data_IF_823643838384
#
_entry.id   IF_823643838384
#
_cell.length_a   1.000
_cell.length_b   1.000
_cell.length_c   1.000
_cell.angle_alpha   90.00
_cell.angle_beta   90.00
_cell.angle_gamma   90.00
#
_symmetry.space_group_name_H-M   'P 1'
#
loop_
_entity.id
_entity.type
_entity.pdbx_description
1 polymer ?
#
# COMPACT_ATOMS: atom_id res chain seq x y z
N UNK A 1 -26.15 8.84 4.04
CA UNK A 1 -24.57 8.42 4.39
C UNK A 1 -24.22 7.68 5.64
N UNK A 2 -25.19 7.49 6.38
CA UNK A 2 -24.69 6.13 7.09
C UNK A 2 -24.28 4.92 6.92
N UNK A 3 -24.84 4.73 5.40
CA UNK A 3 -24.22 2.73 5.05
C UNK A 3 -23.01 3.13 4.23
N UNK A 4 -22.84 4.50 3.35
CA UNK A 4 -21.56 3.98 3.08
C UNK A 4 -20.10 4.19 3.54
N UNK A 5 -20.17 4.73 4.98
CA UNK A 5 -19.32 4.60 6.28
C UNK A 5 -19.25 2.99 6.63
N UNK A 6 -20.07 2.47 6.26
CA UNK A 6 -20.40 0.84 6.90
C UNK A 6 -19.80 0.00 6.20
N UNK A 7 -19.94 0.40 4.84
CA UNK A 7 -19.06 -0.27 3.88
C UNK A 7 -17.63 0.30 3.95
N UNK A 8 -17.53 1.11 3.86
CA UNK A 8 -15.53 1.55 3.53
C UNK A 8 -15.31 1.39 5.33
N UNK A 9 -15.84 1.61 6.18
CA UNK A 9 -15.20 0.48 7.89
C UNK A 9 -15.17 -0.70 7.40
N UNK A 10 -16.92 -1.84 6.87
CA UNK A 10 -15.75 -3.14 6.25
C UNK A 10 -15.34 -3.51 5.23
N UNK A 11 -14.74 -2.54 4.23
CA UNK A 11 -13.74 -2.82 3.40
C UNK A 11 -12.20 -2.68 3.78
N UNK A 12 -12.07 -1.64 5.07
CA UNK A 12 -11.30 -0.77 5.65
C UNK A 12 -10.55 -2.50 6.66
N UNK A 13 -11.48 -2.81 7.22
CA UNK A 13 -11.97 -4.09 7.85
C UNK A 13 -10.90 -5.50 7.95
N UNK A 14 -11.39 -5.53 6.09
CA UNK A 14 -11.08 -6.86 5.56
C UNK A 14 -9.86 -6.71 4.74
N UNK A 15 -9.19 -5.25 4.58
CA UNK A 15 -7.80 -4.82 3.53
C UNK A 15 -7.00 -4.96 5.03
N UNK A 16 -7.13 -4.67 6.23
CA UNK A 16 -6.57 -4.85 7.47
C UNK A 16 -6.55 -5.85 8.31
N UNK A 17 -7.57 -7.05 7.78
CA UNK A 17 -7.06 -8.67 8.09
C UNK A 17 -7.95 -8.50 9.70
N UNK A 18 -8.26 -7.55 9.84
CA UNK A 18 -9.08 -7.57 11.77
C UNK A 18 -9.71 -8.40 11.91
N UNK A 19 -10.49 -9.51 11.44
CA UNK A 19 -10.90 -10.73 11.78
C UNK A 19 -10.06 -11.68 11.63
N UNK A 20 -8.96 -12.09 10.78
CA UNK A 20 -8.42 -13.29 10.14
C UNK A 20 -7.00 -12.97 11.49
N UNK A 21 -6.79 -13.84 12.05
CA UNK A 21 -5.77 -14.17 12.70
C UNK A 21 -4.69 -14.97 12.05
N UNK A 22 -5.23 -15.67 11.57
CA UNK A 22 -4.17 -16.92 11.34
C UNK A 22 -3.13 -16.92 10.80
N UNK A 23 -1.64 -16.69 11.10
CA UNK A 23 -0.65 -16.49 11.19
C UNK A 23 -0.09 -16.83 9.75
N UNK A 24 -0.74 -18.58 9.39
CA UNK A 24 -0.41 -18.66 7.76
C UNK A 24 -0.64 -18.51 6.32
N UNK A 25 -1.88 -17.58 7.32
CA UNK A 25 -2.48 -16.59 5.69
C UNK A 25 -1.67 -14.92 6.15
N UNK A 26 -1.28 -14.19 6.91
CA UNK A 26 -1.09 -13.08 7.54
C UNK A 26 0.25 -12.92 6.54
N UNK A 27 0.48 -13.94 6.99
CA UNK A 27 2.74 -13.46 6.22
C UNK A 27 2.85 -13.39 4.55
N UNK A 28 1.78 -14.81 4.08
CA UNK A 28 2.29 -14.36 2.74
C UNK A 28 1.21 -13.07 1.87
N UNK A 29 0.32 -12.42 2.52
CA UNK A 29 -0.65 -11.15 2.72
C UNK A 29 0.43 -9.84 2.57
N UNK A 30 1.28 -10.29 3.89
CA UNK A 30 2.63 -8.88 4.40
C UNK A 30 3.71 -9.36 3.25
N UNK A 31 3.74 -9.85 2.56
CA UNK A 31 4.79 -10.63 1.44
C UNK A 31 4.42 -9.84 0.42
N UNK A 32 3.11 -9.74 -0.25
CA UNK A 32 2.71 -9.08 -1.37
C UNK A 32 2.37 -7.80 -1.23
N UNK A 33 2.43 -7.42 0.21
CA UNK A 33 2.06 -5.85 0.02
C UNK A 33 3.44 -5.36 0.12
N UNK A 34 4.24 -6.26 0.77
CA UNK A 34 5.84 -5.26 0.58
C UNK A 34 6.33 -5.51 -0.98
N UNK A 35 5.87 -6.39 -1.65
CA UNK A 35 6.15 -6.44 -3.20
C UNK A 35 5.37 -5.83 -3.82
N UNK A 36 4.43 -5.20 -3.79
CA UNK A 36 3.56 -4.13 -4.25
C UNK A 36 4.02 -2.77 -4.26
N UNK A 37 4.55 -2.44 -2.54
CA UNK A 37 5.31 -1.12 -2.33
C UNK A 37 6.28 -1.00 -2.93
N UNK A 38 7.34 -2.35 -3.11
CA UNK A 38 8.74 -2.56 -3.64
C UNK A 38 8.36 -1.53 -5.33
N UNK A 39 7.18 -2.50 -6.07
CA UNK A 39 7.08 -2.26 -7.57
C UNK A 39 6.44 -1.07 -7.90
N UNK A 40 5.46 -0.18 -6.71
CA UNK A 40 5.04 0.74 -6.70
C UNK A 40 6.17 2.23 -6.43
N UNK A 41 7.35 2.15 -5.43
CA UNK A 41 8.42 2.39 -5.94
C UNK A 41 9.10 2.47 -7.22
N UNK A 42 9.90 1.11 -7.74
CA UNK A 42 9.70 1.10 -8.67
C UNK A 42 9.14 2.04 -10.18
N UNK A 43 8.15 2.33 -10.12
CA UNK A 43 6.89 2.49 -10.99
C UNK A 43 7.38 4.32 -10.56
N UNK A 44 7.32 4.84 -9.77
CA UNK A 44 7.57 6.14 -8.87
C UNK A 44 9.08 7.01 -9.93
N UNK A 45 10.17 5.79 -9.20
CA UNK A 45 11.22 5.81 -9.90
C UNK A 45 11.69 6.18 -11.50
N UNK A 46 10.70 5.06 -12.13
CA UNK A 46 10.59 5.25 -13.62
C UNK A 46 10.34 6.28 -14.24
N UNK A 47 8.69 7.05 -13.03
CA UNK A 47 8.19 8.00 -13.58
C UNK A 47 8.63 9.52 -13.69
N UNK A 48 9.60 9.66 -12.70
CA UNK A 48 10.28 10.58 -12.20
C UNK A 48 11.50 10.64 -13.35
N UNK A 49 12.22 9.42 -13.73
CA UNK A 49 12.82 9.49 -14.95
C UNK A 49 12.46 9.94 -16.13
N UNK A 50 11.78 9.21 -16.32
CA UNK A 50 10.96 9.87 -17.14
C UNK A 50 10.59 11.13 -17.74
N UNK A 51 10.12 11.68 -16.37
CA UNK A 51 9.76 13.59 -16.26
C UNK A 51 11.12 13.95 -16.37
N UNK A 52 12.23 13.42 -16.46
CA UNK A 52 13.74 14.23 -16.23
C UNK A 52 14.34 14.30 -18.04
N UNK A 53 13.69 13.35 -18.71
CA UNK A 53 14.28 12.86 -19.89
C UNK A 53 13.00 13.95 -20.25
N UNK A 54 11.48 14.19 -20.18
CA UNK A 54 11.00 14.54 -20.96
C UNK A 54 11.44 16.67 -20.90
N UNK A 55 12.07 16.75 -19.67
CA UNK A 55 12.62 17.96 -19.38
C UNK A 55 13.35 18.41 -20.14
N UNK A 56 14.82 17.32 -20.63
CA UNK A 56 15.96 17.17 -20.87
C UNK A 56 15.70 17.76 -22.05
N UNK A 57 14.90 16.89 -22.84
CA UNK A 57 14.59 16.98 -24.46
C UNK A 57 13.32 17.95 -24.72
N UNK A 58 13.01 18.83 -24.11
CA UNK A 58 12.00 19.66 -24.57
C UNK A 58 10.31 19.22 -24.86
N UNK A 59 10.17 17.92 -24.93
CA UNK A 59 9.14 17.52 -24.71
C UNK A 59 8.03 17.57 -23.89
N UNK A 60 6.79 18.14 -24.55
CA UNK A 60 5.67 18.52 -23.12
C UNK A 60 5.08 17.05 -22.87
N UNK A 61 5.07 16.30 -21.34
CA UNK A 61 4.37 15.54 -21.24
C UNK A 61 2.80 15.63 -21.54
N UNK A 62 2.18 14.56 -21.97
CA UNK A 62 1.03 14.44 -22.36
C UNK A 62 0.27 14.81 -21.11
N UNK A 63 -1.55 15.30 -21.14
CA UNK A 63 -2.41 15.15 -19.84
C UNK A 63 -2.07 13.63 -18.90
N UNK A 64 -2.28 13.01 -19.47
CA UNK A 64 -2.45 11.29 -19.27
C UNK A 64 -1.27 11.42 -18.84
N UNK A 65 -0.25 11.56 -19.02
CA UNK A 65 1.07 11.16 -17.83
C UNK A 65 0.70 12.14 -16.51
N UNK A 66 -0.11 12.74 -16.36
CA UNK A 66 0.03 14.26 -15.02
C UNK A 66 -1.12 13.03 -14.31
N UNK A 67 -2.26 12.55 -15.50
CA UNK A 67 -2.95 11.50 -13.88
C UNK A 67 -2.21 10.34 -13.76
N UNK A 68 -1.59 9.56 -14.75
CA UNK A 68 -0.77 9.14 -14.41
C UNK A 68 0.27 8.70 -12.97
N UNK A 69 0.71 10.05 -12.56
CA UNK A 69 1.50 10.29 -11.46
C UNK A 69 0.57 10.44 -10.47
N UNK A 70 -0.77 11.21 -10.68
CA UNK A 70 -1.46 11.27 -10.25
C UNK A 70 -1.98 9.81 -8.67
N UNK A 71 -2.53 8.91 -9.80
CA UNK A 71 -3.10 7.81 -9.48
C UNK A 71 -1.80 6.86 -9.05
N UNK A 72 -0.47 6.93 -8.99
CA UNK A 72 0.82 6.27 -8.33
C UNK A 72 0.93 7.35 -6.87
N UNK A 73 0.89 7.85 -6.64
CA UNK A 73 0.85 8.90 -5.17
C UNK A 73 -0.37 8.62 -4.71
N UNK A 74 -1.31 8.14 -5.22
CA UNK A 74 -2.83 7.93 -4.56
C UNK A 74 -2.85 6.17 -3.97
N UNK A 75 -1.40 5.30 -4.56
CA UNK A 75 -1.74 3.80 -4.74
C UNK A 75 -0.65 3.90 -3.65
N UNK A 76 0.24 4.88 -3.31
CA UNK A 76 1.70 4.90 -2.78
C UNK A 76 0.70 5.43 -1.29
N UNK A 77 -0.31 5.94 -1.19
CA UNK A 77 -0.73 6.65 -0.11
C UNK A 77 -1.88 6.20 0.74
N UNK A 78 -2.26 4.82 0.09
CA UNK A 78 -3.04 4.05 0.54
C UNK A 78 -2.10 2.58 0.92
N UNK A 79 -1.12 2.29 0.32
CA UNK A 79 -0.20 0.87 0.44
C UNK A 79 0.18 0.86 1.70
N UNK A 80 0.93 2.28 1.89
CA UNK A 80 1.96 2.50 3.03
C UNK A 80 0.80 2.29 4.43
N UNK A 81 0.02 2.94 4.33
CA UNK A 81 -0.41 2.64 5.75
C UNK A 81 -1.03 1.20 6.05
N UNK A 82 -1.56 0.89 4.95
CA UNK A 82 -1.57 -0.86 5.35
C UNK A 82 -0.65 -1.72 5.47
N UNK A 83 0.82 -1.47 5.12
CA UNK A 83 1.79 -1.91 5.70
C UNK A 83 2.13 -2.15 7.11
N UNK A 84 2.05 -0.44 7.51
CA UNK A 84 2.27 -0.30 8.86
C UNK A 84 1.32 -0.51 9.44
N UNK A 85 -0.25 -0.75 9.41
CA UNK A 85 -1.36 -1.06 10.18
C UNK A 85 -1.27 -3.19 10.51
N UNK A 86 -0.51 -3.84 9.25
CA UNK A 86 -0.47 -5.03 9.43
C UNK A 86 0.68 -5.61 10.09
N UNK A 87 2.10 -5.06 9.85
CA UNK A 87 3.18 -4.68 10.73
C UNK A 87 3.04 -4.71 12.22
N UNK A 88 2.56 -3.32 12.40
CA UNK A 88 2.33 -2.88 13.89
C UNK A 88 1.31 -4.28 14.74
N UNK A 89 0.59 -5.01 14.17
CA UNK A 89 -0.75 -5.43 14.13
C UNK A 89 -0.08 -6.82 14.61
N UNK A 90 1.05 -7.74 13.80
CA UNK A 90 1.77 -8.60 13.73
C UNK A 90 2.63 -8.97 14.64
N UNK A 91 3.23 -7.52 14.86
CA UNK A 91 4.36 -7.40 16.20
C UNK A 91 3.43 -7.14 17.76
N UNK A 92 2.36 -7.01 17.63
CA UNK A 92 1.65 -6.56 19.16
C UNK A 92 0.99 -8.56 19.54
N UNK A 93 0.82 -8.78 18.61
CA UNK A 93 0.74 -10.61 18.73
C UNK A 93 2.00 -11.29 18.56
N UNK A 94 2.80 -10.91 18.36
CA UNK A 94 3.75 -11.76 19.00
C UNK A 94 4.08 -11.45 20.20
N UNK A 95 4.14 -10.35 20.77
CA UNK A 95 4.62 -9.65 22.16
C UNK A 95 3.75 -10.13 23.02
N UNK A 96 2.75 -10.05 22.83
CA UNK A 96 1.38 -11.05 23.66
C UNK A 96 1.01 -12.55 23.84
N UNK A 97 1.77 -12.99 23.11
CA UNK A 97 2.16 -14.47 22.89
C UNK A 97 3.08 -14.91 24.67
N UNK A 98 2.42 -15.95 25.60
CA UNK A 98 2.95 -15.58 26.83
C UNK A 98 4.39 -16.65 26.12
N UNK A 99 5.49 -16.20 26.48
CA UNK A 99 6.63 -16.95 26.52
C UNK A 99 6.03 -18.45 27.11
N UNK A 100 6.04 -19.77 26.24
CA UNK A 100 5.92 -21.05 26.83
C UNK A 100 6.93 -21.46 27.04
N UNK A 101 7.11 -21.53 28.42
CA UNK A 101 7.39 -22.61 29.17
C UNK A 101 8.08 -23.99 28.75
#
# INVERSE_FOLDING_TARGET
>A
MRKINKLADLCWEGLTLRHVSNKEVVIPYLLFFILTFIFELFLSFLFIFSFFIFDRFGFKPNFQYYISGGILILMLIMTVPLIITIVKRSTRKVLLLPKKQ
#
